data_IF_954742604403
#
_entry.id   IF_954742604403
#
_cell.length_a   1.000
_cell.length_b   1.000
_cell.length_c   1.000
_cell.angle_alpha   90.00
_cell.angle_beta   90.00
_cell.angle_gamma   90.00
#
_symmetry.space_group_name_H-M   'P 1'
#
loop_
_entity.id
_entity.type
_entity.pdbx_description
1 polymer ?
#
# COMPACT_ATOMS: atom_id res chain seq x y z
N UNK A 1 -14.06 -8.02 1.24
CA UNK A 1 -13.00 -7.30 2.41
C UNK A 1 -13.45 -6.23 1.78
N UNK A 2 -13.44 -5.69 3.09
CA UNK A 2 -13.41 -4.10 3.10
C UNK A 2 -12.32 -3.75 2.55
N UNK A 3 -12.19 -2.22 1.96
CA UNK A 3 -11.12 -1.21 1.52
C UNK A 3 -9.70 -1.24 1.76
N UNK A 4 -10.43 -0.70 3.77
CA UNK A 4 -9.69 -1.00 4.75
C UNK A 4 -8.92 -2.58 4.69
N UNK A 5 -9.44 -3.04 4.62
CA UNK A 5 -8.65 -4.89 4.53
C UNK A 5 -7.84 -5.04 3.67
N UNK A 6 -7.94 -4.95 1.91
CA UNK A 6 -7.28 -4.97 1.34
C UNK A 6 -6.31 -4.32 1.86
N UNK A 7 -6.39 -2.86 1.68
CA UNK A 7 -5.24 -1.82 1.94
C UNK A 7 -4.06 -2.65 3.25
N UNK A 8 -4.65 -3.26 4.03
CA UNK A 8 -3.51 -2.95 5.35
C UNK A 8 -3.12 -4.74 5.04
N UNK A 9 -4.06 -5.67 4.05
CA UNK A 9 -3.13 -6.73 3.50
C UNK A 9 -1.96 -6.98 2.99
N UNK A 10 -2.10 -5.64 1.25
CA UNK A 10 -1.35 -5.81 0.51
C UNK A 10 0.38 -4.86 1.01
N UNK A 11 0.01 -3.77 2.06
CA UNK A 11 0.28 -2.96 2.97
C UNK A 11 1.35 -4.44 3.84
N UNK A 12 1.01 -4.60 4.53
CA UNK A 12 1.54 -6.05 5.30
C UNK A 12 2.31 -6.89 4.08
N UNK A 13 2.52 -7.12 3.09
CA UNK A 13 2.83 -8.02 2.01
C UNK A 13 4.13 -7.40 1.47
N UNK A 14 3.66 -5.81 1.28
CA UNK A 14 5.18 -4.77 1.17
C UNK A 14 6.29 -5.21 1.91
N UNK A 15 5.76 -5.03 2.97
CA UNK A 15 6.64 -4.89 4.50
C UNK A 15 7.37 -6.10 3.99
N UNK A 16 6.69 -7.35 4.54
CA UNK A 16 7.47 -8.67 4.93
C UNK A 16 8.54 -8.89 3.29
N UNK A 17 8.11 -8.10 2.40
CA UNK A 17 8.99 -8.11 1.25
C UNK A 17 10.08 -7.59 1.42
N UNK A 18 9.97 -6.65 1.73
CA UNK A 18 11.31 -5.28 2.07
C UNK A 18 12.40 -5.76 2.98
N UNK A 19 11.69 -6.73 4.38
CA UNK A 19 12.15 -7.09 5.30
C UNK A 19 13.33 -8.31 4.82
N UNK A 20 12.26 -9.42 3.87
CA UNK A 20 12.86 -10.62 3.80
C UNK A 20 14.04 -9.55 2.96
N UNK A 21 14.20 -9.08 1.72
CA UNK A 21 15.25 -8.78 1.15
C UNK A 21 16.23 -8.32 1.41
N UNK A 22 16.05 -7.49 2.79
CA UNK A 22 16.71 -6.49 3.91
C UNK A 22 17.70 -7.73 4.33
N UNK A 23 17.12 -8.56 4.66
CA UNK A 23 17.70 -9.88 5.36
C UNK A 23 18.62 -10.87 4.35
N UNK A 24 18.47 -11.20 2.91
CA UNK A 24 18.90 -11.66 2.21
C UNK A 24 19.97 -10.72 1.34
N UNK A 25 21.34 -10.72 1.66
CA UNK A 25 22.70 -10.60 0.64
C UNK A 25 22.53 -10.80 -0.79
N UNK A 26 21.48 -11.02 -1.38
CA UNK A 26 21.19 -11.33 -2.24
C UNK A 26 21.81 -9.56 -3.64
N UNK A 27 22.36 -10.37 -4.62
CA UNK A 27 22.44 -9.38 -5.81
C UNK A 27 21.82 -8.46 -6.11
N UNK A 28 20.36 -8.91 -6.19
CA UNK A 28 19.36 -8.07 -6.35
C UNK A 28 18.19 -7.94 -5.12
N UNK A 29 18.65 -7.52 -4.21
CA UNK A 29 17.75 -7.54 -2.97
C UNK A 29 17.79 -5.70 -3.14
N UNK A 30 18.71 -5.71 -3.46
CA UNK A 30 18.32 -3.61 -3.44
C UNK A 30 17.54 -3.26 -4.26
N UNK A 31 17.69 -3.81 -5.41
CA UNK A 31 16.02 -3.36 -6.81
C UNK A 31 15.45 -3.68 -6.61
N UNK A 32 15.22 -5.08 -5.70
CA UNK A 32 13.46 -5.39 -5.47
C UNK A 32 13.17 -4.60 -3.78
N UNK A 33 13.82 -4.44 -3.22
CA UNK A 33 13.48 -3.10 -1.87
C UNK A 33 12.98 -1.99 -2.53
N UNK A 34 13.64 -1.13 -3.43
CA UNK A 34 13.24 0.12 -4.16
C UNK A 34 11.79 -0.28 -4.72
N UNK A 35 11.72 -1.24 -5.66
CA UNK A 35 10.21 -1.88 -6.43
C UNK A 35 9.49 -1.41 -5.03
N UNK A 36 9.70 -2.77 -4.19
CA UNK A 36 8.66 -2.84 -3.12
C UNK A 36 8.25 -1.73 -2.20
N UNK A 37 9.19 -0.71 -2.04
CA UNK A 37 8.46 0.69 -1.08
C UNK A 37 8.25 1.78 -2.09
N UNK A 38 8.89 1.62 -3.53
CA UNK A 38 7.96 2.74 -4.79
C UNK A 38 6.28 2.03 -4.33
N UNK A 39 6.33 0.83 -4.79
CA UNK A 39 4.83 0.47 -4.78
C UNK A 39 4.46 0.32 -3.53
N UNK A 40 4.40 0.15 -2.35
CA UNK A 40 3.71 0.69 -1.07
C UNK A 40 3.67 2.68 -1.00
N UNK A 41 4.16 3.08 -1.36
CA UNK A 41 4.06 4.40 -1.30
C UNK A 41 2.72 4.81 -2.66
N UNK A 42 2.80 4.23 -3.40
CA UNK A 42 1.73 4.33 -4.64
C UNK A 42 0.33 3.47 -3.63
N UNK A 43 0.43 2.60 -3.13
CA UNK A 43 -0.54 2.16 -2.73
C UNK A 43 -1.12 2.69 -1.39
N UNK A 44 -0.12 3.44 -0.66
CA UNK A 44 -0.58 4.82 0.36
C UNK A 44 -1.54 5.68 -0.15
N UNK A 45 -0.82 6.17 -1.64
CA UNK A 45 -1.78 7.64 -2.28
C UNK A 45 -2.89 7.11 -2.75
N UNK A 46 -3.00 5.88 -3.59
CA UNK A 46 -4.18 5.56 -3.71
C UNK A 46 -5.31 5.27 -2.77
N UNK A 47 -4.63 4.66 -1.44
CA UNK A 47 -5.92 4.42 -0.68
C UNK A 47 -6.36 5.51 0.07
N UNK A 48 -5.33 6.62 0.01
CA UNK A 48 -5.94 8.13 0.93
C UNK A 48 -6.52 8.75 -0.15
N UNK A 49 -6.55 8.99 -1.87
CA UNK A 49 -7.59 9.32 -2.46
C UNK A 49 -8.81 8.81 -2.17
N UNK A 50 -9.05 7.21 -2.42
CA UNK A 50 -10.10 6.20 -2.28
C UNK A 50 -10.93 6.55 -1.29
N UNK A 51 -9.99 7.31 -0.12
CA UNK A 51 -11.18 7.79 1.14
C UNK A 51 -11.65 8.59 1.44
N UNK A 52 -10.82 10.17 0.38
CA UNK A 52 -11.18 10.94 0.74
C UNK A 52 -12.51 11.10 -0.56
N UNK A 53 -12.61 10.53 -1.88
CA UNK A 53 -13.74 10.09 -2.52
C UNK A 53 -14.73 9.84 -2.08
N UNK A 54 -14.82 8.77 -1.00
CA UNK A 54 -15.91 7.97 -0.28
C UNK A 54 -16.70 9.29 0.66
N UNK A 55 -15.52 10.03 1.30
CA UNK A 55 -16.31 11.08 2.19
C UNK A 55 -17.06 11.94 1.45
N UNK A 56 -16.18 12.39 0.08
CA UNK A 56 -17.08 13.41 -0.74
C UNK A 56 -18.56 12.90 -1.08
N UNK A 57 -18.52 11.87 -1.54
CA UNK A 57 -19.72 10.60 -1.97
C UNK A 57 -21.13 11.31 -0.80
N UNK A 58 -20.47 10.74 0.72
CA UNK A 58 -21.12 10.73 1.90
C UNK A 58 -21.82 12.44 2.00
N UNK A 59 -21.26 13.02 1.56
CA UNK A 59 -21.45 14.78 2.22
C UNK A 59 -22.28 15.73 1.23
N UNK A 60 -22.39 14.96 -0.12
CA UNK A 60 -23.14 15.45 -1.37
C UNK A 60 -24.37 14.85 -1.35
N UNK A 61 -24.44 13.55 -0.77
CA UNK A 61 -25.72 13.13 -0.63
C UNK A 61 -26.28 12.59 0.78
N UNK A 62 -26.55 13.64 1.36
CA UNK A 62 -27.01 13.44 2.99
C UNK A 62 -28.56 13.31 2.72
N UNK A 63 -28.73 12.02 3.08
CA UNK A 63 -30.06 11.66 3.05
C UNK A 63 -30.63 12.61 4.31
#
# INVERSE_FOLDING_TARGET
>A
MSLDDKFNLERRIFIRLIERHKQQQDIFSSAMILAYEHGLQVLEEIYELSKKEKKKEEEEYPF
#
